data_IF_374594153641
#
_entry.id   IF_374594153641
#
_cell.length_a   1.000
_cell.length_b   1.000
_cell.length_c   1.000
_cell.angle_alpha   90.00
_cell.angle_beta   90.00
_cell.angle_gamma   90.00
#
_symmetry.space_group_name_H-M   'P 1'
#
loop_
_entity.id
_entity.type
_entity.pdbx_description
1 polymer ?
#
# COMPACT_ATOMS: atom_id res chain seq x y z
N UNK A 1 -48.50 -10.61 7.90
CA UNK A 1 -47.77 -11.69 6.78
C UNK A 1 -46.52 -12.34 7.32
N UNK A 2 -46.65 -13.35 6.88
CA UNK A 2 -45.01 -14.66 7.71
C UNK A 2 -44.37 -14.03 6.92
N UNK A 3 -42.95 -13.76 7.53
CA UNK A 3 -41.21 -13.51 7.53
C UNK A 3 -40.80 -14.55 6.12
N UNK A 4 -41.29 -15.82 6.45
CA UNK A 4 -41.25 -16.93 5.37
C UNK A 4 -41.38 -16.56 4.16
N UNK A 5 -42.45 -15.67 3.33
CA UNK A 5 -42.78 -15.23 2.00
C UNK A 5 -41.60 -14.58 1.63
N UNK A 6 -40.99 -13.45 2.45
CA UNK A 6 -39.75 -12.75 2.32
C UNK A 6 -38.63 -13.29 2.01
N UNK A 7 -38.37 -14.56 2.29
CA UNK A 7 -37.19 -15.19 2.59
C UNK A 7 -37.55 -15.92 0.92
N UNK A 8 -38.51 -16.67 0.58
CA UNK A 8 -38.77 -17.44 -0.91
C UNK A 8 -38.18 -16.10 -1.78
N UNK A 9 -38.58 -14.91 -1.64
CA UNK A 9 -38.79 -13.93 -2.87
C UNK A 9 -36.93 -13.82 -2.91
N UNK A 10 -36.60 -13.77 -1.69
CA UNK A 10 -34.93 -13.90 -1.98
C UNK A 10 -34.36 -14.45 -2.51
N UNK A 11 -34.32 -15.85 -2.32
CA UNK A 11 -33.69 -17.42 -2.42
C UNK A 11 -34.08 -17.25 -4.33
N UNK A 12 -35.66 -16.52 -4.60
CA UNK A 12 -35.56 -16.94 -5.98
C UNK A 12 -34.71 -15.81 -6.94
N UNK A 13 -34.02 -14.63 -6.39
CA UNK A 13 -33.43 -13.85 -7.15
C UNK A 13 -32.18 -13.96 -6.95
N UNK A 14 -31.32 -15.48 -6.23
CA UNK A 14 -30.16 -15.25 -5.75
C UNK A 14 -30.13 -16.93 -7.15
N UNK A 15 -31.19 -17.57 -7.01
CA UNK A 15 -30.77 -18.89 -7.49
C UNK A 15 -31.32 -18.86 -9.39
N UNK A 16 -30.81 -17.96 -10.30
CA UNK A 16 -31.05 -17.63 -11.34
C UNK A 16 -31.42 -19.13 -12.47
N UNK A 17 -32.78 -19.17 -12.23
CA UNK A 17 -33.51 -20.26 -13.26
C UNK A 17 -33.54 -19.66 -14.74
N UNK A 18 -32.64 -20.14 -15.36
CA UNK A 18 -32.73 -20.08 -17.05
C UNK A 18 -31.42 -20.19 -17.54
N UNK A 19 -30.76 -21.06 -18.08
CA UNK A 19 -30.95 -22.25 -18.47
C UNK A 19 -29.26 -22.66 -19.03
N UNK A 20 -29.78 -24.09 -19.06
CA UNK A 20 -28.04 -25.10 -19.52
C UNK A 20 -27.00 -24.82 -20.33
N UNK A 21 -26.27 -25.07 -19.50
CA UNK A 21 -24.60 -25.27 -20.51
C UNK A 21 -24.74 -26.79 -21.29
N UNK A 22 -24.28 -26.57 -22.65
CA UNK A 22 -24.25 -27.47 -23.17
C UNK A 22 -23.05 -28.64 -23.48
N UNK A 23 -22.83 -30.07 -23.15
CA UNK A 23 -22.02 -30.69 -23.19
C UNK A 23 -21.24 -30.85 -24.30
N UNK A 24 -19.71 -31.11 -24.23
CA UNK A 24 -18.93 -31.44 -24.95
C UNK A 24 -18.01 -30.65 -25.71
N UNK A 25 -16.72 -30.66 -25.39
CA UNK A 25 -15.49 -30.10 -26.45
C UNK A 25 -14.93 -28.43 -26.55
N UNK A 26 -14.34 -28.03 -26.19
CA UNK A 26 -12.86 -28.43 -25.90
C UNK A 26 -12.17 -27.14 -25.79
N UNK A 27 -11.13 -27.37 -25.23
CA UNK A 27 -9.86 -26.88 -25.40
C UNK A 27 -8.91 -25.87 -23.64
N UNK A 28 -8.60 -26.08 -22.88
CA UNK A 28 -7.43 -25.66 -21.81
C UNK A 28 -6.66 -24.41 -23.01
N UNK A 29 -6.36 -23.18 -22.03
CA UNK A 29 -5.76 -22.74 -21.05
C UNK A 29 -6.14 -21.81 -20.03
N UNK A 30 -5.83 -21.81 -18.77
CA UNK A 30 -5.74 -21.06 -17.81
C UNK A 30 -6.22 -20.62 -16.97
N UNK A 31 -6.07 -21.03 -16.22
CA UNK A 31 -7.27 -20.68 -14.46
C UNK A 31 -7.26 -20.86 -13.40
N UNK A 32 -6.70 -20.14 -12.24
CA UNK A 32 -7.59 -18.95 -11.92
C UNK A 32 -7.25 -17.95 -10.46
N UNK A 33 -6.77 -16.67 -10.99
CA UNK A 33 -6.89 -15.69 -9.70
C UNK A 33 -7.75 -16.22 -8.79
N UNK A 34 -8.83 -16.54 -9.02
CA UNK A 34 -9.99 -16.53 -8.24
C UNK A 34 -8.93 -17.98 -6.90
N UNK A 35 -8.34 -18.96 -7.30
CA UNK A 35 -7.73 -19.62 -6.19
C UNK A 35 -7.21 -18.79 -5.02
N UNK A 36 -6.08 -17.74 -5.28
CA UNK A 36 -4.98 -17.12 -3.92
C UNK A 36 -6.37 -16.20 -3.31
N UNK A 37 -6.77 -15.29 -4.00
CA UNK A 37 -7.50 -14.66 -2.96
C UNK A 37 -8.82 -15.68 -1.90
N UNK A 38 -9.27 -16.48 -3.05
CA UNK A 38 -10.20 -18.05 -2.05
C UNK A 38 -9.08 -18.63 -1.07
N UNK A 39 -8.09 -18.56 -1.62
CA UNK A 39 -7.13 -19.27 -0.70
C UNK A 39 -6.50 -18.54 0.64
N UNK A 40 -6.59 -17.26 0.66
CA UNK A 40 -6.35 -16.86 1.50
C UNK A 40 -7.51 -16.33 2.77
N UNK A 41 -8.17 -15.81 2.07
CA UNK A 41 -9.64 -15.76 2.68
C UNK A 41 -10.21 -16.78 3.27
N UNK A 42 -10.45 -18.21 3.04
CA UNK A 42 -10.29 -19.42 3.06
C UNK A 42 -9.42 -20.02 4.08
N UNK A 43 -8.12 -19.79 4.23
CA UNK A 43 -6.97 -20.22 4.95
C UNK A 43 -7.25 -19.56 6.21
N UNK A 44 -7.58 -18.02 6.40
CA UNK A 44 -7.96 -17.23 7.23
C UNK A 44 -9.47 -17.61 8.08
N UNK A 45 -10.19 -18.31 7.31
CA UNK A 45 -11.54 -18.57 7.65
C UNK A 45 -11.59 -19.89 8.26
N UNK A 46 -10.82 -20.67 7.59
CA UNK A 46 -10.61 -22.28 8.02
C UNK A 46 -9.77 -22.40 9.11
N UNK A 47 -8.73 -21.55 9.76
CA UNK A 47 -7.72 -21.39 10.84
C UNK A 47 -8.71 -20.84 11.93
N UNK A 48 -8.91 -19.66 11.71
CA UNK A 48 -10.07 -18.59 12.75
C UNK A 48 -11.40 -20.35 12.97
N UNK A 49 -12.31 -20.86 12.19
CA UNK A 49 -12.74 -21.83 12.29
C UNK A 49 -12.83 -22.70 12.97
N UNK A 50 -11.39 -23.54 12.68
CA UNK A 50 -10.78 -24.55 13.60
C UNK A 50 -10.56 -24.37 14.80
N UNK A 51 -9.94 -23.31 15.28
CA UNK A 51 -9.51 -23.03 16.28
C UNK A 51 -10.86 -22.76 17.04
N UNK A 52 -11.84 -21.76 16.14
CA UNK A 52 -13.59 -21.88 17.40
C UNK A 52 -13.80 -23.04 17.62
N UNK A 53 -13.98 -24.23 17.02
CA UNK A 53 -13.85 -25.43 17.14
C UNK A 53 -12.86 -26.22 18.52
N UNK A 54 -12.17 -25.75 18.27
CA UNK A 54 -11.11 -26.30 18.95
C UNK A 54 -11.82 -25.90 20.56
N UNK A 55 -11.86 -24.35 20.30
CA UNK A 55 -12.15 -24.17 21.83
C UNK A 55 -13.48 -24.36 22.27
N UNK A 56 -14.61 -24.55 21.10
CA UNK A 56 -15.65 -25.24 21.84
C UNK A 56 -15.79 -26.59 22.11
N UNK A 57 -15.08 -27.42 21.53
CA UNK A 57 -14.83 -28.66 21.54
C UNK A 57 -13.55 -29.13 22.80
N UNK A 58 -13.44 -28.12 23.81
CA UNK A 58 -12.71 -28.00 24.79
C UNK A 58 -13.48 -28.38 26.21
N UNK A 59 -13.30 -29.30 26.59
CA UNK A 59 -14.02 -29.59 28.20
C UNK A 59 -14.04 -28.86 29.50
N UNK A 60 -13.35 -27.64 29.04
CA UNK A 60 -13.71 -26.06 29.85
C UNK A 60 -14.29 -25.42 29.97
N UNK A 61 -15.57 -26.18 30.88
CA UNK A 61 -16.88 -25.42 30.77
C UNK A 61 -17.03 -24.13 31.02
N UNK A 62 -15.84 -23.21 31.85
CA UNK A 62 -15.24 -22.01 32.25
C UNK A 62 -14.96 -20.79 30.78
N UNK A 63 -14.64 -21.30 30.07
CA UNK A 63 -14.30 -20.65 28.90
C UNK A 63 -15.41 -21.09 27.73
N UNK A 64 -16.08 -22.10 27.55
CA UNK A 64 -16.97 -22.67 26.24
C UNK A 64 -18.13 -21.68 26.43
N UNK A 65 -19.00 -21.00 27.71
CA UNK A 65 -19.62 -20.36 27.64
C UNK A 65 -19.93 -18.74 27.60
N UNK A 66 -18.73 -18.17 28.38
CA UNK A 66 -18.35 -16.50 28.68
C UNK A 66 -17.89 -15.84 27.39
N UNK A 67 -17.48 -16.32 26.18
CA UNK A 67 -17.23 -15.65 24.56
C UNK A 67 -18.43 -16.31 23.81
N UNK A 68 -19.29 -15.17 23.33
CA UNK A 68 -19.92 -15.71 21.90
C UNK A 68 -19.04 -15.82 20.59
N UNK A 69 -20.05 -16.26 19.91
CA UNK A 69 -19.66 -17.42 18.48
C UNK A 69 -18.19 -16.51 18.17
N UNK A 70 -18.89 -15.16 17.78
CA UNK A 70 -18.08 -13.94 17.19
C UNK A 70 -17.06 -13.80 17.80
N UNK A 71 -16.89 -13.55 19.66
CA UNK A 71 -15.63 -13.30 20.24
C UNK A 71 -14.41 -14.39 20.42
N UNK A 72 -15.12 -15.74 20.24
CA UNK A 72 -14.26 -16.72 19.90
C UNK A 72 -13.30 -16.82 18.43
N UNK A 73 -14.25 -16.06 17.54
CA UNK A 73 -13.56 -15.50 16.14
C UNK A 73 -12.47 -14.80 16.48
N UNK A 74 -12.54 -13.79 16.96
CA UNK A 74 -11.57 -12.42 17.69
C UNK A 74 -10.50 -13.32 17.96
N UNK A 75 -10.86 -13.94 19.30
CA UNK A 75 -9.73 -14.52 19.91
C UNK A 75 -9.02 -15.33 18.62
N UNK A 76 -9.53 -16.60 17.94
CA UNK A 76 -8.75 -16.90 17.04
C UNK A 76 -8.15 -16.26 16.21
N UNK A 77 -8.46 -14.97 15.23
CA UNK A 77 -8.00 -14.58 14.32
C UNK A 77 -7.02 -13.72 15.46
N UNK A 78 -7.02 -13.36 16.61
CA UNK A 78 -5.85 -12.65 17.13
C UNK A 78 -4.40 -13.67 17.61
N UNK A 79 -5.26 -15.07 17.21
CA UNK A 79 -4.34 -16.13 18.08
C UNK A 79 -3.73 -16.86 16.84
N UNK A 80 -3.82 -15.96 15.13
CA UNK A 80 -3.24 -16.67 14.53
C UNK A 80 -1.26 -16.08 14.44
N UNK A 81 -0.64 -17.36 14.20
CA UNK A 81 0.55 -17.26 13.91
C UNK A 81 1.19 -16.25 14.03
N UNK A 82 1.27 -15.01 12.64
CA UNK A 82 1.46 -13.85 12.48
C UNK A 82 1.00 -12.81 13.40
N UNK A 83 -0.30 -13.00 14.34
CA UNK A 83 -1.13 -11.90 14.80
C UNK A 83 -0.44 -12.10 16.32
N UNK A 84 -0.05 -13.19 16.88
CA UNK A 84 0.20 -13.36 18.12
C UNK A 84 2.37 -13.55 18.64
N UNK A 85 2.54 -14.19 17.65
CA UNK A 85 3.74 -14.63 17.32
C UNK A 85 5.02 -14.38 16.38
N UNK A 86 5.53 -13.22 17.27
CA UNK A 86 6.73 -12.90 16.85
C UNK A 86 7.39 -12.34 17.89
N UNK A 87 7.28 -13.14 19.21
CA UNK A 87 8.44 -13.03 20.78
C UNK A 87 9.66 -12.90 20.18
N UNK A 88 10.07 -13.30 18.75
CA UNK A 88 11.18 -13.86 18.82
C UNK A 88 11.51 -13.93 17.46
N UNK A 89 11.72 -12.74 16.48
CA UNK A 89 11.49 -12.52 15.06
C UNK A 89 13.19 -13.22 15.27
N UNK A 90 13.37 -13.56 13.71
CA UNK A 90 14.43 -14.01 12.98
C UNK A 90 15.30 -12.78 12.76
N UNK A 91 16.56 -12.82 13.37
CA UNK A 91 17.60 -11.74 13.40
C UNK A 91 17.28 -11.55 11.72
N UNK A 92 17.80 -10.28 11.17
CA UNK A 92 18.02 -10.00 9.89
C UNK A 92 18.81 -10.72 9.56
N UNK A 93 20.01 -10.96 9.99
CA UNK A 93 21.00 -11.96 9.48
C UNK A 93 20.67 -13.38 9.06
N UNK A 94 19.39 -13.84 9.21
CA UNK A 94 18.99 -15.33 9.19
C UNK A 94 18.21 -15.54 7.38
N UNK A 95 18.08 -14.12 7.03
CA UNK A 95 17.60 -14.02 5.44
C UNK A 95 18.05 -13.57 4.50
N UNK A 96 19.04 -12.64 5.14
CA UNK A 96 20.16 -12.00 3.70
C UNK A 96 21.21 -12.38 4.18
N UNK A 97 21.64 -12.86 2.92
CA UNK A 97 23.35 -12.88 2.64
C UNK A 97 24.29 -11.71 3.55
N UNK A 98 25.41 -12.28 4.05
CA UNK A 98 26.17 -11.67 4.79
C UNK A 98 26.57 -9.89 4.03
N UNK A 99 26.85 -10.28 2.97
CA UNK A 99 26.91 -8.77 2.22
C UNK A 99 25.32 -7.68 2.06
N UNK A 100 24.63 -7.95 2.26
CA UNK A 100 23.27 -7.45 2.01
C UNK A 100 22.84 -7.14 3.78
N UNK A 101 22.96 -8.24 4.62
CA UNK A 101 23.24 -7.76 5.83
C UNK A 101 24.46 -6.54 6.51
N UNK A 102 24.96 -6.89 5.79
CA UNK A 102 26.69 -5.72 6.27
C UNK A 102 25.63 -4.35 5.63
N UNK A 103 25.09 -4.05 4.68
CA UNK A 103 24.98 -3.00 4.40
C UNK A 103 23.53 -2.60 4.67
N UNK A 104 22.54 -3.27 4.99
CA UNK A 104 21.39 -2.92 5.48
C UNK A 104 21.66 -2.65 7.09
N UNK A 105 22.57 -3.38 7.87
CA UNK A 105 23.52 -2.33 9.34
C UNK A 105 23.81 -1.07 9.01
N UNK A 106 24.54 -0.82 8.22
CA UNK A 106 25.07 0.53 7.84
C UNK A 106 24.18 1.55 7.36
N UNK A 107 22.57 0.79 6.60
CA UNK A 107 21.77 2.39 6.23
C UNK A 107 21.36 2.02 7.12
N UNK A 108 20.86 1.51 8.65
CA UNK A 108 20.11 1.78 9.88
C UNK A 108 20.85 2.67 10.49
N UNK A 109 22.12 2.34 10.02
CA UNK A 109 22.84 3.39 11.47
C UNK A 109 23.10 4.79 10.27
N UNK A 110 23.05 5.04 9.15
CA UNK A 110 22.74 6.17 8.57
C UNK A 110 21.72 7.06 9.05
N UNK A 111 21.78 7.73 10.08
CA UNK A 111 20.94 9.21 10.86
C UNK A 111 21.16 10.44 10.31
N UNK A 112 22.54 10.72 9.69
CA UNK A 112 22.55 11.93 9.12
C UNK A 112 22.86 11.87 7.64
N UNK A 113 22.13 13.00 6.81
CA UNK A 113 23.24 12.75 5.05
C UNK A 113 24.51 12.77 5.17
N UNK A 114 25.19 13.16 6.25
CA UNK A 114 26.62 12.98 5.74
C UNK A 114 27.44 11.76 5.89
N UNK A 115 26.67 10.60 6.95
CA UNK A 115 26.90 9.19 7.12
C UNK A 115 26.62 8.37 5.91
N UNK A 116 25.14 8.83 5.41
CA UNK A 116 24.70 7.98 4.71
C UNK A 116 25.68 7.71 3.42
N UNK A 117 26.41 8.71 2.72
CA UNK A 117 27.47 9.09 1.40
C UNK A 117 28.72 7.71 1.79
N UNK A 118 29.24 7.19 2.28
CA UNK A 118 29.92 6.61 2.86
C UNK A 118 29.72 5.14 2.90
N UNK A 119 28.46 4.49 2.30
CA UNK A 119 27.88 3.73 1.50
C UNK A 119 28.79 3.31 0.10
N UNK A 120 28.96 3.92 -0.40
CA UNK A 120 30.11 4.49 -2.01
C UNK A 120 31.00 3.72 -1.56
N UNK A 121 31.12 2.22 -1.43
CA UNK A 121 32.49 1.12 -1.26
C UNK A 121 33.71 1.37 -1.64
N UNK A 122 34.88 1.76 -1.48
CA UNK A 122 36.01 1.91 -1.83
C UNK A 122 36.64 2.63 -2.75
N UNK A 123 37.56 3.85 -2.54
CA UNK A 123 38.21 3.98 -3.30
C UNK A 123 38.14 4.16 -4.76
N UNK A 124 37.25 5.02 -5.18
CA UNK A 124 37.27 5.84 -6.30
C UNK A 124 37.10 7.13 -6.42
N UNK A 125 38.66 8.07 -6.94
CA UNK A 125 38.48 9.07 -6.44
C UNK A 125 38.21 9.46 -7.46
N UNK A 126 36.88 10.41 -7.33
CA UNK A 126 36.23 11.63 -7.98
C UNK A 126 36.03 12.93 -6.87
N UNK A 127 37.04 13.54 -7.51
CA UNK A 127 36.61 15.00 -6.86
C UNK A 127 35.06 15.27 -7.66
N UNK A 128 34.09 15.18 -6.88
CA UNK A 128 33.07 15.69 -7.37
C UNK A 128 33.10 16.57 -6.04
N UNK A 129 32.64 17.73 -5.79
CA UNK A 129 32.11 18.54 -5.35
C UNK A 129 31.46 18.50 -4.28
N UNK A 130 31.98 18.49 -2.85
CA UNK A 130 31.10 18.28 -1.56
C UNK A 130 29.96 19.22 -2.00
N UNK A 131 28.63 18.47 -2.09
CA UNK A 131 26.72 19.08 -2.74
C UNK A 131 26.46 18.88 -1.28
N UNK A 132 26.30 19.94 -0.69
CA UNK A 132 25.88 19.74 0.29
C UNK A 132 24.28 18.69 0.22
N UNK A 133 23.90 17.48 0.30
CA UNK A 133 22.57 16.69 -0.44
C UNK A 133 21.89 17.23 0.49
N UNK A 134 20.41 18.04 -0.26
CA UNK A 134 19.24 18.87 -0.09
C UNK A 134 18.39 17.46 0.67
N UNK A 135 17.54 17.44 1.82
CA UNK A 135 16.37 16.64 1.91
C UNK A 135 15.54 15.96 0.17
N UNK A 136 15.20 14.80 0.23
CA UNK A 136 14.85 14.59 -1.27
C UNK A 136 13.37 15.47 -1.39
N UNK A 137 13.10 15.54 -2.12
CA UNK A 137 11.52 16.07 -2.98
C UNK A 137 10.74 15.14 -3.38
N UNK A 138 10.19 14.26 -2.30
CA UNK A 138 8.81 13.56 -3.07
C UNK A 138 7.77 14.27 -3.76
N UNK A 139 7.67 13.94 -4.62
CA UNK A 139 6.26 14.41 -5.65
C UNK A 139 5.68 13.75 -6.24
N UNK A 140 4.02 14.04 -6.49
CA UNK A 140 3.36 13.21 -7.61
C UNK A 140 3.67 12.58 -8.46
N UNK A 141 3.49 11.38 -8.62
CA UNK A 141 4.58 10.53 -9.67
C UNK A 141 3.84 11.22 -11.45
N UNK A 142 2.57 11.36 -11.45
CA UNK A 142 2.22 12.64 -12.93
C UNK A 142 3.34 13.69 -12.71
N UNK A 143 3.70 14.34 -11.60
CA UNK A 143 4.18 15.76 -11.95
C UNK A 143 5.42 15.72 -11.94
N UNK A 144 6.17 14.65 -11.96
CA UNK A 144 7.76 14.70 -12.39
C UNK A 144 8.03 14.80 -14.11
N UNK A 145 8.93 15.33 -14.29
CA UNK A 145 9.37 15.49 -15.50
C UNK A 145 9.65 13.95 -15.87
N UNK A 146 10.34 14.27 -17.39
CA UNK A 146 10.15 12.78 -17.99
C UNK A 146 11.95 12.76 -17.36
N UNK A 147 13.07 13.36 -17.36
CA UNK A 147 13.93 12.51 -16.91
C UNK A 147 14.05 12.62 -15.21
N UNK A 148 13.00 13.29 -14.65
CA UNK A 148 13.15 12.78 -13.37
C UNK A 148 12.32 11.21 -13.02
N UNK A 149 11.45 10.78 -13.90
CA UNK A 149 10.89 9.37 -13.89
C UNK A 149 11.65 8.91 -14.49
N UNK A 150 12.06 8.81 -15.73
CA UNK A 150 13.34 8.00 -15.87
C UNK A 150 14.60 7.76 -15.51
N UNK A 151 14.95 8.57 -14.25
CA UNK A 151 15.98 8.74 -13.29
C UNK A 151 15.67 7.52 -12.08
N UNK A 152 14.25 7.40 -11.76
CA UNK A 152 13.57 6.91 -10.95
C UNK A 152 13.95 5.34 -11.39
N UNK A 153 12.80 5.68 -13.25
CA UNK A 153 13.03 3.75 -13.06
C UNK A 153 14.08 3.29 -13.40
N UNK A 154 14.86 4.10 -14.14
CA UNK A 154 16.53 3.27 -13.72
C UNK A 154 17.24 2.81 -12.34
N UNK A 155 17.21 3.67 -11.60
CA UNK A 155 18.05 3.39 -10.37
C UNK A 155 16.98 2.24 -10.31
N UNK A 156 15.62 2.09 -9.75
CA UNK A 156 14.86 1.03 -9.47
C UNK A 156 14.90 -0.46 -10.13
N UNK A 157 14.52 -0.54 -11.11
CA UNK A 157 15.68 -1.70 -12.46
C UNK A 157 17.12 -2.02 -12.13
N UNK A 158 17.52 -1.03 -11.77
CA UNK A 158 19.38 -1.42 -11.07
C UNK A 158 19.16 -2.20 -9.84
N UNK A 159 18.31 -1.38 -8.85
CA UNK A 159 18.29 -2.26 -7.53
C UNK A 159 17.01 -3.53 -7.62
N UNK A 160 16.44 -3.91 -8.74
CA UNK A 160 15.66 -5.18 -8.50
C UNK A 160 16.72 -6.36 -9.43
N UNK A 161 17.52 -5.91 -10.22
CA UNK A 161 18.18 -6.71 -11.06
C UNK A 161 19.61 -7.25 -10.10
N UNK A 162 19.76 -6.40 -9.01
CA UNK A 162 20.65 -6.72 -7.59
C UNK A 162 22.42 -6.34 -8.23
N UNK A 163 22.19 -6.02 -9.62
CA UNK A 163 23.78 -5.58 -10.37
C UNK A 163 24.83 -5.11 -9.45
N UNK A 164 25.79 -5.01 -9.05
CA UNK A 164 26.46 -4.14 -8.19
C UNK A 164 25.66 -3.55 -7.11
N UNK A 165 24.93 -3.65 -6.57
CA UNK A 165 24.05 -2.81 -5.48
C UNK A 165 24.63 -3.75 -4.18
N UNK A 166 24.99 -3.15 -3.02
CA UNK A 166 24.97 -3.56 -1.97
C UNK A 166 23.94 -4.52 -1.22
N UNK A 167 22.76 -3.99 -1.75
CA UNK A 167 21.31 -4.49 -0.99
C UNK A 167 20.45 -4.74 -1.94
N UNK A 168 20.10 -5.96 -2.37
CA UNK A 168 18.62 -6.09 -3.63
C UNK A 168 17.09 -5.89 -3.33
N UNK A 169 16.49 -5.26 -4.37
CA UNK A 169 14.71 -4.93 -4.18
C UNK A 169 14.18 -6.02 -3.51
N UNK A 170 14.79 -7.67 -3.76
CA UNK A 170 13.96 -8.43 -3.30
C UNK A 170 14.41 -8.82 -1.97
N UNK A 171 15.92 -8.01 -1.08
CA UNK A 171 15.91 -8.23 0.35
C UNK A 171 14.89 -6.85 0.90
N UNK A 172 14.74 -6.03 0.47
CA UNK A 172 13.20 -5.27 0.84
C UNK A 172 12.02 -6.09 0.77
N UNK A 173 11.45 -6.94 -0.33
CA UNK A 173 10.66 -7.58 -0.28
C UNK A 173 10.26 -8.50 0.97
N UNK A 174 11.68 -9.28 1.29
CA UNK A 174 11.76 -10.09 2.48
C UNK A 174 11.41 -9.39 3.62
N UNK A 175 12.22 -8.55 4.08
CA UNK A 175 11.94 -7.56 5.49
C UNK A 175 10.72 -6.76 5.26
N UNK A 176 9.55 -7.35 4.73
CA UNK A 176 7.91 -6.96 5.01
C UNK A 176 7.12 -8.37 5.72
N UNK A 177 8.10 -9.21 5.10
CA UNK A 177 6.82 -10.25 5.50
C UNK A 177 6.65 -10.34 7.05
N UNK A 178 5.29 -10.95 7.08
CA UNK A 178 5.22 -10.66 8.94
C UNK A 178 5.51 -11.44 9.50
N UNK A 179 6.25 -12.38 9.28
CA UNK A 179 7.39 -12.96 10.59
C UNK A 179 8.68 -12.10 10.95
N UNK A 180 9.27 -11.22 9.79
CA UNK A 180 10.11 -10.34 9.94
C UNK A 180 10.16 -8.94 10.35
N UNK A 181 8.80 -8.36 9.85
CA UNK A 181 8.24 -7.70 10.71
C UNK A 181 7.14 -7.44 11.00
N UNK A 182 6.87 -8.06 12.58
CA UNK A 182 5.40 -7.39 13.40
C UNK A 182 4.78 -6.39 13.73
N UNK A 183 5.59 -5.36 13.45
CA UNK A 183 5.28 -3.92 13.34
C UNK A 183 4.73 -3.80 11.82
N UNK A 184 5.01 -3.99 10.85
CA UNK A 184 4.45 -3.38 9.44
C UNK A 184 2.78 -3.01 9.69
N UNK A 185 2.15 -3.52 10.25
CA UNK A 185 0.90 -4.33 9.71
C UNK A 185 -0.12 -4.04 11.20
N UNK A 186 -1.09 -3.61 11.46
CA UNK A 186 -2.24 -3.95 12.34
C UNK A 186 -2.13 -3.36 13.99
N UNK A 187 -1.50 -1.97 13.73
CA UNK A 187 -1.37 -1.34 14.88
C UNK A 187 -0.24 0.04 14.51
N UNK A 188 -0.16 0.34 15.84
CA UNK A 188 0.70 1.65 16.61
C UNK A 188 2.00 1.66 15.58
N UNK A 189 2.26 0.69 15.69
CA UNK A 189 3.65 0.90 14.54
C UNK A 189 3.59 1.11 13.13
N UNK A 190 2.44 0.75 12.50
CA UNK A 190 1.96 0.65 11.23
C UNK A 190 2.71 1.95 10.43
N UNK A 191 2.50 3.10 11.36
CA UNK A 191 2.83 4.42 10.23
C UNK A 191 4.44 4.69 10.37
N UNK A 192 4.77 4.40 11.60
CA UNK A 192 6.46 4.73 11.80
C UNK A 192 6.72 3.86 11.21
N UNK A 193 6.91 2.54 11.02
CA UNK A 193 6.96 1.50 10.49
C UNK A 193 7.69 1.25 9.07
N UNK A 194 6.40 1.73 8.40
CA UNK A 194 6.67 1.92 6.63
C UNK A 194 7.30 3.21 6.09
N UNK A 195 7.16 4.35 7.29
CA UNK A 195 8.08 5.76 7.34
C UNK A 195 9.60 5.11 7.20
N UNK A 196 10.08 4.22 8.00
CA UNK A 196 11.22 4.35 7.91
C UNK A 196 11.80 3.36 7.23
N UNK A 197 10.70 2.47 6.17
CA UNK A 197 11.02 1.65 5.80
C UNK A 197 11.12 2.26 4.42
N UNK A 198 10.49 3.39 3.76
CA UNK A 198 10.54 4.20 3.08
C UNK A 198 11.50 4.82 3.03
N UNK A 199 12.10 5.68 3.57
CA UNK A 199 13.62 5.67 3.84
C UNK A 199 14.61 5.23 3.53
N UNK A 200 14.64 4.16 4.02
CA UNK A 200 15.73 3.04 3.74
C UNK A 200 15.88 2.66 1.92
N UNK A 201 14.61 2.22 1.22
CA UNK A 201 14.79 2.02 0.30
C UNK A 201 15.19 3.46 -0.93
N UNK A 202 14.24 4.73 -0.66
CA UNK A 202 14.58 6.34 -0.84
C UNK A 202 16.33 5.84 -1.03
N UNK A 203 17.07 5.49 -0.01
CA UNK A 203 18.51 5.98 0.58
C UNK A 203 19.32 4.74 -0.31
N UNK A 204 18.55 3.72 -0.36
CA UNK A 204 19.37 3.04 -1.71
C UNK A 204 19.26 2.97 -3.06
N UNK A 205 17.94 3.74 -3.63
CA UNK A 205 17.66 4.46 -4.49
C UNK A 205 18.39 5.55 -5.12
N UNK A 206 19.36 6.49 -3.77
CA UNK A 206 19.89 7.55 -4.03
C UNK A 206 21.63 6.88 -4.13
N UNK A 207 21.79 5.87 -3.03
CA UNK A 207 23.62 5.64 -3.62
C UNK A 207 23.49 5.28 -4.72
N UNK A 208 22.33 5.04 -5.89
CA UNK A 208 22.43 4.82 -7.36
C UNK A 208 22.69 6.46 -7.99
N UNK A 209 21.54 7.23 -7.45
CA UNK A 209 21.49 8.37 -8.08
C UNK A 209 20.89 9.11 -6.88
N UNK A 210 22.02 10.57 -6.35
CA UNK A 210 21.84 11.00 -5.49
C UNK A 210 20.16 12.61 -5.79
N UNK A 211 19.90 12.33 -6.66
CA UNK A 211 18.76 13.26 -7.04
C UNK A 211 17.59 12.81 -6.84
N UNK A 212 17.46 11.31 -6.73
CA UNK A 212 15.69 10.88 -6.39
C UNK A 212 14.99 11.06 -5.60
N UNK A 213 14.30 11.52 -5.49
CA UNK A 213 13.15 11.33 -4.54
C UNK A 213 12.09 10.67 -4.75
N UNK A 214 11.68 10.04 -3.80
CA UNK A 214 10.31 8.65 -3.99
C UNK A 214 9.30 9.33 -4.86
N UNK A 215 8.67 9.25 -5.49
CA UNK A 215 7.43 9.95 -5.79
C UNK A 215 6.38 9.13 -5.22
N UNK A 216 5.26 9.93 -4.92
CA UNK A 216 4.04 9.23 -4.39
C UNK A 216 2.44 9.28 -5.03
N UNK A 217 1.97 7.77 -5.02
CA UNK A 217 1.06 7.84 -5.96
C UNK A 217 -0.38 8.64 -5.39
N UNK A 218 -1.32 9.50 -5.38
CA UNK A 218 -2.24 10.24 -5.27
C UNK A 218 -3.55 9.55 -5.51
N UNK A 219 -4.03 8.74 -5.73
CA UNK A 219 -5.45 8.09 -6.33
C UNK A 219 -6.72 8.97 -5.82
N UNK A 220 -6.35 9.63 -5.05
CA UNK A 220 -7.62 11.08 -5.26
C UNK A 220 -7.73 11.62 -6.49
N UNK A 221 -6.66 11.31 -7.14
CA UNK A 221 -6.77 12.08 -8.49
C UNK A 221 -7.25 11.51 -9.62
N UNK A 222 -7.31 9.99 -9.48
CA UNK A 222 -8.51 8.72 -10.32
C UNK A 222 -9.68 8.38 -9.80
N UNK A 223 -9.89 8.40 -8.60
CA UNK A 223 -10.71 8.26 -8.12
C UNK A 223 -12.25 8.58 -8.86
N UNK A 224 -12.26 10.00 -8.91
CA UNK A 224 -13.34 10.81 -9.78
C UNK A 224 -13.86 10.18 -11.71
N UNK A 225 -12.44 9.35 -12.01
CA UNK A 225 -12.83 9.04 -13.11
C UNK A 225 -13.75 8.15 -13.14
N UNK A 226 -14.65 8.02 -14.55
CA UNK A 226 -15.71 7.18 -15.11
C UNK A 226 -14.88 5.72 -14.46
N UNK A 227 -14.06 5.34 -15.13
CA UNK A 227 -13.43 4.05 -15.05
C UNK A 227 -11.94 4.25 -14.56
N UNK A 228 -11.63 4.40 -13.63
CA UNK A 228 -10.24 4.61 -12.84
C UNK A 228 -8.82 4.05 -13.11
N UNK A 229 -9.58 2.80 -13.63
CA UNK A 229 -8.58 1.61 -14.50
C UNK A 229 -7.96 2.41 -15.58
N UNK A 230 -8.64 3.05 -16.42
CA UNK A 230 -8.03 3.97 -17.48
C UNK A 230 -7.62 5.46 -17.26
N UNK A 231 -7.33 5.16 -16.30
CA UNK A 231 -6.15 6.38 -15.31
C UNK A 231 -4.64 5.69 -16.21
N UNK A 232 -3.96 7.06 -16.75
CA UNK A 232 -2.99 6.99 -17.32
C UNK A 232 -1.22 6.31 -16.49
N UNK A 233 -1.83 6.16 -15.29
CA UNK A 233 -1.08 5.56 -14.51
C UNK A 233 -0.56 4.16 -15.33
N UNK A 234 -1.70 3.46 -15.48
CA UNK A 234 -1.90 2.01 -16.30
C UNK A 234 -0.87 1.76 -17.58
N UNK A 235 -0.26 2.90 -18.03
CA UNK A 235 0.37 3.07 -19.23
C UNK A 235 1.36 2.86 -19.15
N UNK A 236 2.40 2.29 -20.25
CA UNK A 236 4.00 2.44 -20.77
C UNK A 236 4.81 3.08 -19.87
N UNK A 237 4.11 4.41 -20.18
CA UNK A 237 5.39 5.71 -19.49
C UNK A 237 5.16 5.76 -18.21
N UNK A 238 4.29 5.15 -17.66
CA UNK A 238 4.22 5.08 -15.75
C UNK A 238 4.29 3.47 -15.59
N UNK A 239 3.63 2.74 -14.67
CA UNK A 239 3.37 1.55 -14.52
C UNK A 239 3.33 0.59 -14.85
N UNK A 240 3.18 0.75 -16.28
CA UNK A 240 2.90 -0.55 -17.07
C UNK A 240 1.48 -0.62 -16.85
N UNK A 241 0.95 -2.08 -17.71
CA UNK A 241 -0.28 -2.61 -18.10
C UNK A 241 -0.60 -2.99 -16.38
N UNK A 242 -2.33 -2.52 -16.36
CA UNK A 242 -2.82 -3.05 -14.83
C UNK A 242 -3.71 -3.81 -15.49
N UNK A 243 -3.38 -4.80 -16.23
CA UNK A 243 -4.28 -6.43 -16.04
C UNK A 243 -3.31 -6.76 -16.60
N UNK A 244 -3.36 -8.46 -15.58
CA UNK A 244 -2.35 -9.97 -16.07
C UNK A 244 -0.83 -9.62 -16.07
N UNK A 245 -0.40 -10.32 -16.30
CA UNK A 245 1.31 -10.36 -16.16
C UNK A 245 1.55 -9.13 -16.92
N UNK A 246 2.41 -8.22 -16.04
CA UNK A 246 2.79 -7.07 -16.10
C UNK A 246 3.82 -7.06 -17.43
N UNK A 247 4.13 -6.60 -19.00
CA UNK A 247 4.76 -6.59 -20.00
C UNK A 247 4.52 -5.96 -20.75
N UNK A 248 4.16 -4.53 -19.73
CA UNK A 248 4.51 -3.22 -20.79
C UNK A 248 5.63 -2.22 -19.80
N UNK A 249 5.98 -1.37 -20.21
CA UNK A 249 6.60 -0.22 -18.76
C UNK A 249 8.12 -0.75 -18.89
N UNK A 250 8.43 0.11 -17.58
CA UNK A 250 9.75 0.63 -17.41
C UNK A 250 9.54 -1.52 -16.27
N UNK A 251 8.64 -1.46 -15.90
CA UNK A 251 8.87 -2.82 -14.99
C UNK A 251 8.22 -4.35 -15.51
N UNK A 252 8.08 -4.44 -17.01
CA UNK A 252 7.65 -5.47 -17.56
C UNK A 252 8.66 -6.42 -17.17
N UNK A 253 7.73 -7.86 -17.11
CA UNK A 253 8.64 -8.86 -16.85
C UNK A 253 9.49 -9.42 -15.66
N UNK A 254 8.90 -8.41 -14.86
CA UNK A 254 9.61 -8.29 -13.11
C UNK A 254 9.26 -9.56 -12.70
N UNK A 255 10.14 -10.57 -12.39
CA UNK A 255 9.37 -11.66 -11.39
C UNK A 255 9.94 -11.71 -9.91
N UNK A 256 8.47 -11.90 -9.43
CA UNK A 256 8.53 -11.63 -8.03
C UNK A 256 9.08 -12.96 -7.22
N UNK A 257 9.36 -12.74 -5.86
CA UNK A 257 9.79 -13.60 -5.07
C UNK A 257 9.05 -14.77 -4.40
N UNK A 258 7.59 -15.00 -5.08
CA UNK A 258 6.98 -15.92 -5.24
C UNK A 258 7.56 -16.73 -6.44
N UNK A 259 8.40 -16.35 -7.42
CA UNK A 259 8.55 -16.97 -8.54
C UNK A 259 7.74 -16.65 -9.80
N UNK A 260 6.54 -15.97 -9.27
CA UNK A 260 6.07 -15.59 -10.87
C UNK A 260 6.28 -13.97 -11.29
N UNK A 261 5.65 -14.30 -12.24
CA UNK A 261 5.55 -12.68 -12.96
C UNK A 261 4.90 -12.08 -11.71
N UNK A 262 5.35 -10.43 -12.22
CA UNK A 262 4.34 -9.23 -11.35
C UNK A 262 2.99 -9.03 -12.43
N UNK A 263 1.62 -9.33 -11.81
CA UNK A 263 0.62 -9.48 -12.25
C UNK A 263 0.06 -8.31 -11.74
N UNK A 264 -1.43 -7.60 -11.64
CA UNK A 264 -2.25 -7.16 -11.95
C UNK A 264 -3.53 -7.30 -11.67
N UNK A 265 -4.46 -6.98 -11.08
CA UNK A 265 -5.88 -6.96 -11.37
C UNK A 265 -6.67 -5.64 -11.64
N UNK A 266 -6.05 -4.73 -11.79
CA UNK A 266 -6.64 -2.96 -11.32
C UNK A 266 -7.69 -2.91 -11.84
N UNK A 267 -9.03 -2.32 -10.45
CA UNK A 267 -9.98 -2.21 -10.66
C UNK A 267 -11.02 -3.26 -11.26
N UNK A 268 -10.89 -4.91 -10.93
CA UNK A 268 -11.42 -5.74 -10.98
C UNK A 268 -11.85 -6.74 -9.39
N UNK A 269 -11.13 -6.61 -8.81
CA UNK A 269 -11.81 -7.58 -7.43
C UNK A 269 -13.19 -6.77 -7.11
N UNK A 270 -13.85 -5.95 -7.27
CA UNK A 270 -14.49 -5.37 -6.51
C UNK A 270 -14.44 -5.06 -5.14
N UNK A 271 -13.57 -5.41 -4.84
CA UNK A 271 -13.53 -5.61 -2.96
C UNK A 271 -12.40 -4.38 -2.64
N UNK A 272 -12.25 -3.54 -3.46
CA UNK A 272 -11.17 -2.51 -3.07
C UNK A 272 -11.56 -1.14 -3.23
N UNK A 273 -11.43 -0.05 -3.16
CA UNK A 273 -11.58 0.99 -3.78
C UNK A 273 -10.56 2.16 -3.57
N UNK A 274 -9.89 3.20 -4.84
CA UNK A 274 -8.94 4.18 -4.34
C UNK A 274 -9.67 5.10 -3.24
N UNK A 275 -8.17 6.00 -3.00
CA UNK A 275 -8.72 7.42 -1.63
C UNK A 275 -9.66 8.35 -2.22
N UNK A 276 -10.93 8.57 -1.63
CA UNK A 276 -11.18 10.07 -1.99
C UNK A 276 -11.22 11.04 -1.34
N UNK A 277 -11.09 12.57 -1.89
CA UNK A 277 -11.16 13.25 -1.30
C UNK A 277 -12.05 13.88 0.37
N UNK A 278 -12.75 12.99 0.48
CA UNK A 278 -13.54 12.94 1.89
C UNK A 278 -12.58 11.72 2.78
N UNK A 279 -11.77 10.68 2.59
CA UNK A 279 -11.17 10.04 2.59
C UNK A 279 -10.04 10.38 3.38
N UNK A 280 -9.37 11.66 2.86
CA UNK A 280 -8.20 12.40 3.56
C UNK A 280 -8.85 13.40 4.66
N UNK A 281 -9.86 14.48 4.30
CA UNK A 281 -10.56 15.01 5.30
C UNK A 281 -10.43 13.98 6.17
N UNK A 282 -11.21 13.04 6.12
CA UNK A 282 -12.01 12.07 7.60
C UNK A 282 -10.39 11.83 8.17
N UNK A 283 -9.27 11.31 7.83
CA UNK A 283 -7.92 11.31 8.46
C UNK A 283 -7.25 12.35 8.87
N UNK A 284 -7.63 13.68 8.21
CA UNK A 284 -6.95 14.41 9.19
C UNK A 284 -7.97 15.46 10.15
N UNK A 285 -9.38 14.86 10.09
CA UNK A 285 -10.26 14.98 11.54
C UNK A 285 -9.83 14.05 12.66
N UNK A 286 -9.01 13.19 12.63
CA UNK A 286 -8.66 12.37 13.99
C UNK A 286 -8.37 13.11 14.92
N UNK A 287 -8.50 13.02 16.30
CA UNK A 287 -8.17 13.53 17.15
C UNK A 287 -6.74 13.02 17.62
N UNK A 288 -6.13 12.22 17.60
CA UNK A 288 -5.17 11.82 18.11
C UNK A 288 -4.70 10.49 17.07
N UNK A 289 -3.29 10.40 17.47
CA UNK A 289 -2.74 9.03 16.63
C UNK A 289 -2.73 7.62 16.59
N UNK A 290 -3.86 7.23 18.41
CA UNK A 290 -4.07 6.05 18.57
C UNK A 290 -5.38 6.09 17.53
N UNK A 291 -5.97 6.86 17.47
CA UNK A 291 -7.14 6.55 15.89
C UNK A 291 -6.89 7.15 15.23
N UNK A 292 -5.81 6.83 14.45
CA UNK A 292 -5.08 6.76 13.06
C UNK A 292 -4.79 4.71 13.04
N UNK A 293 -4.70 4.15 14.46
CA UNK A 293 -3.46 3.01 14.13
C UNK A 293 -4.46 1.98 15.29
N UNK A 294 -5.58 2.25 15.33
CA UNK A 294 -6.40 1.51 15.99
C UNK A 294 -6.19 -0.01 16.17
N UNK A 295 -6.87 -0.93 17.03
CA UNK A 295 -6.38 -2.12 17.32
C UNK A 295 -7.59 -3.49 16.48
N UNK A 296 -8.32 -2.52 16.02
CA UNK A 296 -9.33 -2.98 15.20
C UNK A 296 -9.77 -1.98 14.18
N UNK A 297 -8.54 -1.19 13.16
CA UNK A 297 -8.53 -0.36 12.99
C UNK A 297 -9.31 -0.55 11.30
N UNK A 298 -10.55 0.19 11.05
CA UNK A 298 -11.17 0.20 10.28
C UNK A 298 -10.51 0.94 9.04
N UNK A 299 -9.50 1.08 8.81
CA UNK A 299 -8.96 2.49 7.91
C UNK A 299 -7.75 2.02 7.30
N UNK A 300 -6.63 0.83 7.90
CA UNK A 300 -5.80 1.01 7.43
C UNK A 300 -5.50 -1.21 7.01
N UNK A 301 -5.74 -2.02 8.19
CA UNK A 301 -5.27 -3.58 7.44
C UNK A 301 -6.17 -4.41 8.24
N UNK A 302 -7.65 -4.33 9.03
CA UNK A 302 -8.29 -5.75 8.89
C UNK A 302 -10.07 -5.65 8.93
N UNK A 303 -10.92 -6.41 8.03
CA UNK A 303 -11.75 -6.83 8.07
C UNK A 303 -12.34 -7.85 9.14
N UNK A 304 -12.91 -7.41 10.04
CA UNK A 304 -13.74 -8.54 11.05
C UNK A 304 -15.44 -8.62 11.11
N UNK A 305 -16.26 -9.76 11.21
CA UNK A 305 -17.36 -10.51 10.46
C UNK A 305 -18.35 -9.53 11.42
N UNK A 306 -17.90 -8.62 12.70
CA UNK A 306 -19.23 -8.10 13.16
C UNK A 306 -20.02 -6.75 12.08
N UNK A 307 -19.25 -6.69 11.38
CA UNK A 307 -19.54 -5.74 9.91
C UNK A 307 -20.00 -6.47 8.69
N UNK A 308 -20.35 -7.82 8.89
CA UNK A 308 -21.38 -8.13 7.68
C UNK A 308 -22.45 -7.64 8.13
N UNK A 309 -23.26 -7.26 9.14
CA UNK A 309 -24.66 -6.79 9.04
C UNK A 309 -24.40 -5.72 8.62
N UNK A 310 -23.13 -4.52 9.01
CA UNK A 310 -22.85 -3.01 8.98
C UNK A 310 -22.77 -2.80 7.35
N UNK A 311 -22.41 -3.91 6.95
CA UNK A 311 -22.17 -3.61 5.02
C UNK A 311 -22.95 -3.54 4.00
N UNK A 312 -24.12 -3.86 4.77
CA UNK A 312 -25.61 -3.14 3.76
C UNK A 312 -25.87 -1.89 4.04
N UNK A 313 -25.35 -1.51 4.59
CA UNK A 313 -25.93 0.29 5.28
C UNK A 313 -24.45 1.07 5.22
N UNK A 314 -23.17 0.97 5.84
CA UNK A 314 -22.23 1.87 5.46
C UNK A 314 -20.83 1.30 4.64
N UNK A 315 -20.51 1.75 3.23
CA UNK A 315 -19.55 1.22 2.43
C UNK A 315 -18.37 2.12 2.74
N UNK A 316 -17.89 1.72 4.12
CA UNK A 316 -16.15 2.46 4.44
C UNK A 316 -15.23 2.05 5.34
N UNK A 317 -14.89 0.79 5.01
CA UNK A 317 -13.60 0.67 5.85
C UNK A 317 -12.73 -0.60 4.91
N UNK A 318 -11.54 0.54 5.05
CA UNK A 318 -9.84 -0.07 5.09
C UNK A 318 -9.08 0.66 3.74
N UNK A 319 -9.12 2.16 3.86
CA UNK A 319 -8.94 2.88 3.02
C UNK A 319 -7.37 2.77 2.23
N UNK A 320 -6.43 2.33 3.37
CA UNK A 320 -4.90 2.01 2.63
C UNK A 320 -5.05 0.51 2.31
N UNK A 321 -5.62 -0.23 2.45
CA UNK A 321 -5.66 -1.85 2.28
C UNK A 321 -6.83 -1.76 0.79
N UNK A 322 -7.44 -0.64 0.82
CA UNK A 322 -8.81 -1.10 -0.14
C UNK A 322 -7.69 -0.55 -1.68
N UNK A 323 -6.61 -0.20 -1.80
CA UNK A 323 -5.95 0.78 -2.75
C UNK A 323 -5.17 -0.47 -2.84
N UNK A 324 -4.59 -1.35 -2.19
CA UNK A 324 -3.87 -2.70 -2.60
C UNK A 324 -4.63 -3.85 -3.32
N UNK A 325 -6.03 -3.83 -2.65
CA UNK A 325 -7.15 -4.61 -3.13
C UNK A 325 -7.65 -4.03 -4.70
N UNK A 326 -7.59 -2.75 -4.98
CA UNK A 326 -8.00 -2.73 -5.69
C UNK A 326 -7.00 -2.40 -7.20
N UNK A 327 -5.77 -2.33 -6.62
CA UNK A 327 -4.86 -3.16 -8.10
C UNK A 327 -4.59 -4.32 -7.85
N UNK A 328 -4.80 -5.22 -6.59
CA UNK A 328 -4.75 -6.62 -7.06
C UNK A 328 -3.87 -7.28 -7.23
N UNK A 329 -3.11 -8.66 -7.99
CA UNK A 329 -2.34 -9.49 -8.14
C UNK A 329 -1.66 -9.28 -6.81
N UNK A 330 -0.02 -9.07 -6.71
CA UNK A 330 0.89 -9.37 -6.27
C UNK A 330 0.80 -8.16 -4.89
N UNK A 331 -0.35 -6.53 -4.92
CA UNK A 331 -0.73 -5.92 -4.16
C UNK A 331 -1.74 -6.31 -3.40
N UNK A 332 -2.45 -7.13 -3.71
CA UNK A 332 -3.60 -7.55 -2.70
C UNK A 332 -3.03 -9.18 -1.88
N UNK A 333 -1.71 -9.11 -1.71
CA UNK A 333 -0.87 -10.16 -0.96
C UNK A 333 0.39 -9.77 0.18
N UNK A 334 -0.76 -9.87 1.31
CA UNK A 334 0.60 -8.51 2.25
C UNK A 334 1.58 -9.09 2.27
N UNK A 335 2.48 -10.24 2.37
CA UNK A 335 4.17 -10.55 2.04
C UNK A 335 4.58 -10.46 1.07
N UNK A 336 3.68 -10.25 -0.02
CA UNK A 336 4.14 -10.33 -1.11
C UNK A 336 4.34 -8.73 -2.29
N UNK A 337 3.14 -7.72 -1.78
CA UNK A 337 2.63 -6.76 -1.99
C UNK A 337 3.63 -5.51 -2.44
N UNK A 338 5.27 -5.58 -1.61
CA UNK A 338 5.88 -5.15 -2.33
C UNK A 338 6.63 -5.18 -3.16
N UNK A 339 6.70 -6.30 -3.50
CA UNK A 339 7.16 -6.95 -5.25
C UNK A 339 6.67 -6.06 -6.44
N UNK A 340 5.64 -5.34 -6.12
CA UNK A 340 4.85 -4.13 -6.56
C UNK A 340 5.68 -3.02 -6.68
N UNK A 341 6.29 -1.83 -7.85
CA UNK A 341 6.87 -0.68 -7.60
C UNK A 341 5.46 0.25 -7.06
N UNK A 342 4.28 -0.16 -7.18
CA UNK A 342 3.32 0.52 -6.54
C UNK A 342 2.98 0.74 -5.39
N UNK A 343 3.49 -0.16 -4.84
CA UNK A 343 3.51 -0.62 -3.19
C UNK A 343 4.48 0.81 -2.66
N UNK A 344 5.62 1.13 -3.24
CA UNK A 344 6.15 2.24 -2.84
C UNK A 344 5.88 3.69 -2.52
N UNK A 345 5.30 3.91 -3.94
CA UNK A 345 4.17 5.09 -4.56
C UNK A 345 3.02 5.39 -3.95
N UNK A 346 2.82 3.95 -3.21
CA UNK A 346 1.21 4.01 -2.49
C UNK A 346 1.96 4.38 -0.78
N UNK A 347 2.36 3.73 -0.28
CA UNK A 347 2.93 3.78 0.91
C UNK A 347 3.70 4.86 1.32
N UNK A 348 4.39 6.06 0.02
CA UNK A 348 4.77 6.97 0.30
C UNK A 348 3.84 8.13 0.38
N UNK A 349 2.54 8.24 -0.18
CA UNK A 349 1.54 8.89 -0.38
C UNK A 349 0.56 8.86 1.32
N UNK A 350 0.54 7.35 1.81
CA UNK A 350 0.46 7.40 3.07
C UNK A 350 0.98 8.08 3.81
N UNK A 351 2.34 8.04 3.99
CA UNK A 351 3.25 8.63 4.98
C UNK A 351 3.24 10.11 4.66
N UNK A 352 2.74 10.76 3.08
CA UNK A 352 2.49 11.99 3.11
C UNK A 352 0.83 12.46 3.85
N UNK A 353 -0.11 11.71 3.66
CA UNK A 353 -1.01 12.04 4.31
C UNK A 353 -1.03 12.13 5.84
N UNK A 354 -0.37 11.24 6.72
CA UNK A 354 0.04 11.23 7.98
C UNK A 354 0.84 12.33 8.21
N UNK A 355 1.80 12.70 7.48
CA UNK A 355 2.92 13.91 7.97
C UNK A 355 1.78 15.48 7.69
N UNK A 356 0.89 15.34 6.54
CA UNK A 356 -0.53 16.35 6.72
C UNK A 356 -0.73 16.51 8.29
N UNK A 357 -1.31 15.18 8.59
CA UNK A 357 -2.53 15.14 9.87
C UNK A 357 -0.96 15.24 11.11
N UNK A 358 -0.01 14.90 11.06
CA UNK A 358 0.99 15.71 12.31
C UNK A 358 1.09 17.46 12.11
N UNK A 359 1.22 17.79 10.79
CA UNK A 359 1.03 19.17 10.61
C UNK A 359 0.26 20.25 11.11
N UNK A 360 -0.81 19.43 10.73
CA UNK A 360 -2.08 19.94 10.74
C UNK A 360 -2.65 20.32 12.48
N UNK A 361 -2.58 19.01 13.17
CA UNK A 361 -3.20 18.60 14.21
C UNK A 361 -1.97 18.60 15.61
N UNK A 362 -0.37 18.52 15.49
CA UNK A 362 0.31 18.60 16.37
C UNK A 362 1.03 19.13 16.23
N UNK A 363 1.62 19.94 17.24
CA UNK A 363 2.60 20.52 17.83
C UNK A 363 3.60 19.86 17.61
N UNK A 364 5.20 20.62 17.14
CA UNK A 364 6.26 19.72 17.37
C UNK A 364 7.01 18.80 18.36
N UNK A 365 6.41 18.83 19.08
CA UNK A 365 6.92 18.37 20.22
C UNK A 365 6.04 17.00 20.61
N UNK A 366 4.11 17.16 20.28
CA UNK A 366 2.92 16.24 20.17
C UNK A 366 3.67 15.06 18.73
N UNK A 367 4.59 15.34 17.96
CA UNK A 367 4.65 14.54 17.04
C UNK A 367 5.42 13.87 17.04
N UNK A 368 6.42 13.64 18.61
CA UNK A 368 7.26 12.87 18.86
C UNK A 368 7.19 11.91 19.91
N UNK A 369 5.85 12.62 20.26
CA UNK A 369 5.48 12.42 21.97
C UNK A 369 4.36 11.28 21.80
N UNK A 370 3.12 11.43 20.85
CA UNK A 370 1.89 11.23 21.16
C UNK A 370 1.52 9.92 20.38
N UNK A 371 2.77 8.74 20.76
CA UNK A 371 2.26 7.32 20.43
C UNK A 371 1.53 6.94 21.41
N UNK A 372 0.71 6.02 21.25
CA UNK A 372 -0.35 5.33 22.34
C UNK A 372 0.65 4.44 23.09
N UNK A 373 -0.47 4.66 24.11
CA UNK A 373 0.39 3.06 25.22
C UNK A 373 -0.86 1.95 25.42
N UNK A 374 -0.23 1.21 26.42
CA UNK A 374 -1.42 -0.29 26.85
C UNK A 374 -2.41 -0.32 25.60
N UNK A 375 -3.23 -0.79 25.52
CA UNK A 375 -4.19 -1.71 24.91
C UNK A 375 -4.21 -1.16 23.38
N UNK A 376 -4.29 0.47 23.37
CA UNK A 376 -4.21 1.11 22.42
C UNK A 376 -2.56 0.70 20.77
N UNK A 377 -2.10 0.21 21.72
CA UNK A 377 -0.54 -0.56 20.82
C UNK A 377 -1.02 -1.81 20.82
N UNK A 378 -2.35 -2.13 20.94
CA UNK A 378 -2.30 -3.87 19.85
C UNK A 378 -2.07 -5.13 20.35
N UNK A 379 -0.36 -5.15 20.42
CA UNK A 379 0.00 -6.29 20.22
C UNK A 379 1.39 -5.67 20.77
N UNK A 380 2.79 -6.64 21.48
CA UNK A 380 3.75 -6.43 22.38
C UNK A 380 4.57 -5.59 21.49
N UNK A 381 4.79 -6.38 19.75
CA UNK A 381 5.64 -5.55 18.88
C UNK A 381 5.16 -4.08 18.42
N UNK A 382 4.12 -3.56 18.72
CA UNK A 382 3.63 -2.05 18.41
C UNK A 382 3.80 -1.32 19.70
N UNK A 383 4.22 -1.92 20.76
CA UNK A 383 4.99 -0.72 21.70
C UNK A 383 5.80 0.34 21.28
N UNK A 384 5.43 1.56 21.93
CA UNK A 384 6.37 2.59 21.62
C UNK A 384 8.10 2.07 21.99
N UNK A 385 8.58 1.39 23.15
CA UNK A 385 9.47 1.04 23.70
C UNK A 385 10.14 -0.57 22.87
N UNK A 386 9.11 -1.03 22.14
CA UNK A 386 9.35 -2.40 21.11
C UNK A 386 10.31 -1.77 19.82
N UNK A 387 11.39 -2.73 19.65
CA UNK A 387 12.10 -2.80 18.51
C UNK A 387 11.40 -2.65 17.44
N UNK A 388 11.44 -1.85 16.61
CA UNK A 388 11.02 -2.03 15.18
C UNK A 388 11.58 -3.01 14.39
N UNK A 389 11.45 -3.97 14.24
CA UNK A 389 12.14 -4.91 13.61
C UNK A 389 11.55 -5.51 11.86
N UNK A 390 12.85 -5.00 10.92
CA UNK A 390 13.37 -5.49 11.58
C UNK A 390 15.09 -4.68 11.92
N UNK A 391 14.98 -3.36 11.68
CA UNK A 391 15.41 -1.75 12.42
C UNK A 391 15.95 -2.06 13.65
N UNK A 392 17.12 -1.57 13.50
CA UNK A 392 18.02 -1.52 15.15
C UNK A 392 17.13 -0.28 15.50
N UNK A 393 15.98 0.23 15.84
CA UNK A 393 15.17 1.79 15.95
C UNK A 393 14.45 0.75 16.95
N UNK A 394 13.66 1.56 18.03
CA UNK A 394 12.64 1.68 18.75
C UNK A 394 11.22 2.28 17.54
N UNK A 395 10.53 1.71 17.67
CA UNK A 395 8.99 2.13 17.26
C UNK A 395 8.75 3.67 17.49
N UNK A 396 8.75 4.12 18.56
CA UNK A 396 8.83 5.59 18.84
C UNK A 396 9.78 6.13 18.52
N UNK A 397 11.24 6.19 17.59
CA UNK A 397 12.25 6.73 16.98
C UNK A 397 11.73 6.97 15.87
N UNK A 398 10.67 6.04 15.15
CA UNK A 398 9.80 6.32 14.06
C UNK A 398 8.86 7.52 13.89
N UNK A 399 8.23 8.27 14.98
CA UNK A 399 7.84 9.73 15.27
C UNK A 399 8.58 10.46 15.05
N UNK A 400 9.68 10.50 14.61
CA UNK A 400 11.05 11.72 14.77
C UNK A 400 10.80 12.63 14.28
N UNK A 401 11.02 14.06 13.80
CA UNK A 401 10.61 15.36 12.75
C UNK A 401 11.52 15.17 11.98
N UNK A 402 12.91 14.38 12.22
CA UNK A 402 13.77 14.73 11.72
C UNK A 402 13.46 13.80 10.65
N UNK A 403 12.50 12.83 10.12
CA UNK A 403 12.73 12.12 8.98
C UNK A 403 12.44 13.34 7.83
N UNK A 404 11.40 14.13 8.32
CA UNK A 404 10.70 15.14 7.10
C UNK A 404 11.73 16.94 7.36
N UNK A 405 12.62 16.91 7.99
CA UNK A 405 13.66 17.56 8.45
C UNK A 405 14.98 17.15 7.58
N UNK A 406 15.42 16.27 7.72
CA UNK A 406 16.66 16.00 7.30
C UNK A 406 16.61 15.26 5.85
N UNK A 407 16.11 13.58 5.74
CA UNK A 407 15.43 13.31 4.72
C UNK A 407 14.63 13.68 3.23
N UNK A 408 13.68 13.81 3.66
CA UNK A 408 12.80 13.89 2.71
C UNK A 408 12.13 15.28 3.38
N UNK A 409 11.72 15.39 2.02
CA UNK A 409 9.77 16.45 2.25
C UNK A 409 8.78 15.98 1.05
N UNK A 410 7.64 16.75 1.14
CA UNK A 410 6.52 16.53 0.54
C UNK A 410 6.71 17.56 -0.42
N UNK A 411 6.18 17.72 -1.81
CA UNK A 411 5.45 18.48 -2.85
C UNK A 411 4.02 18.08 -2.72
N UNK A 412 3.63 19.20 -2.16
CA UNK A 412 1.76 19.35 -2.26
C UNK A 412 1.01 18.41 -3.56
N UNK A 413 -0.07 17.77 -3.35
CA UNK A 413 -1.21 16.97 -4.86
C UNK A 413 -1.38 18.20 -5.40
N UNK A 414 -1.07 18.12 -6.90
CA UNK A 414 -1.48 19.16 -7.84
C UNK A 414 -2.84 19.90 -7.58
N UNK A 415 -2.91 20.40 -7.79
CA UNK A 415 -4.39 21.52 -7.87
C UNK A 415 -4.41 22.60 -8.44
N UNK A 416 -6.05 22.53 -9.37
CA UNK A 416 -6.31 23.89 -9.91
C UNK A 416 -7.46 24.66 -9.35
N UNK A 417 -7.69 26.13 -9.99
CA UNK A 417 -8.53 26.52 -9.30
C UNK A 417 -9.02 27.56 -11.07
N UNK A 418 -10.18 28.51 -10.59
CA UNK A 418 -10.65 29.47 -11.61
C UNK A 418 -9.78 30.42 -12.07
N UNK A 419 -8.84 30.64 -11.31
CA UNK A 419 -7.28 31.92 -11.58
C UNK A 419 -6.82 31.06 -12.13
N UNK A 420 -5.89 29.56 -12.04
CA UNK A 420 -5.03 28.94 -12.80
C UNK A 420 -5.87 27.63 -12.93
N UNK A 421 -5.97 26.81 -14.53
CA UNK A 421 -7.39 26.19 -14.34
C UNK A 421 -6.16 25.21 -15.22
N UNK A 422 -5.38 24.77 -14.52
CA UNK A 422 -3.77 23.72 -14.98
C UNK A 422 -3.72 23.10 -13.75
N UNK A 423 -2.74 21.99 -13.93
CA UNK A 423 -2.55 20.99 -12.92
C UNK A 423 -0.71 20.96 -12.50
N UNK A 424 -0.34 21.27 -13.95
CA UNK A 424 0.87 21.62 -13.87
C UNK A 424 1.77 20.61 -14.23
N UNK A 425 0.97 20.07 -15.10
CA UNK A 425 1.84 18.70 -15.62
C UNK A 425 0.28 17.77 -16.84
N UNK A 426 1.48 17.33 -17.85
CA UNK A 426 0.52 16.61 -18.65
C UNK A 426 -0.97 15.77 -19.11
N UNK A 427 -0.20 14.88 -17.87
CA UNK A 427 -1.08 13.71 -17.32
C UNK A 427 -2.09 13.79 -16.58
N UNK A 428 -2.12 15.52 -16.02
CA UNK A 428 -3.35 15.80 -15.25
C UNK A 428 -3.63 16.56 -15.90
N UNK A 429 -5.36 16.40 -15.81
CA UNK A 429 -6.39 17.75 -16.04
C UNK A 429 -7.34 18.39 -15.18
N UNK A 430 -7.41 19.69 -15.21
CA UNK A 430 -8.32 19.88 -14.35
C UNK A 430 -10.00 20.31 -14.75
N UNK A 431 -10.49 19.91 -13.37
CA UNK A 431 -11.83 19.53 -13.55
C UNK A 431 -12.59 20.75 -13.66
N UNK A 432 -13.07 21.94 -14.05
CA UNK A 432 -13.32 22.86 -14.12
C UNK A 432 -14.58 23.19 -13.79
N UNK A 433 -15.26 22.05 -13.78
CA UNK A 433 -16.53 22.10 -12.47
C UNK A 433 -16.61 22.33 -11.41
N UNK A 434 -15.70 22.05 -10.94
CA UNK A 434 -14.86 21.35 -9.67
C UNK A 434 -13.77 22.45 -8.90
N UNK A 435 -13.27 22.81 -10.02
CA UNK A 435 -11.22 23.08 -9.85
C UNK A 435 -10.77 22.00 -9.20
N UNK A 436 -11.05 21.25 -9.17
CA UNK A 436 -10.27 20.27 -8.95
C UNK A 436 -8.93 19.12 -10.04
N UNK A 437 -7.91 18.58 -9.54
CA UNK A 437 -6.90 17.91 -11.12
C UNK A 437 -7.59 16.28 -10.67
N UNK A 438 -7.56 15.97 -11.66
CA UNK A 438 -8.26 14.76 -12.21
C UNK A 438 -7.40 14.08 -13.37
N UNK A 439 -6.42 12.66 -13.02
CA UNK A 439 -6.48 11.79 -14.08
C UNK A 439 -6.19 11.90 -15.27
N UNK A 440 -5.31 12.41 -16.34
CA UNK A 440 -5.71 11.64 -17.58
C UNK A 440 -6.38 10.75 -17.97
N UNK A 441 -6.95 9.93 -18.98
CA UNK A 441 -7.42 9.14 -19.43
C UNK A 441 -6.18 8.34 -20.77
N UNK A 442 -5.96 6.96 -20.87
CA UNK A 442 -5.79 6.60 -21.72
C UNK A 442 -6.50 6.67 -23.16
N UNK A 443 -5.73 6.24 -24.17
CA UNK A 443 -6.38 6.11 -25.61
C UNK A 443 -7.59 4.90 -25.42
N UNK A 444 -8.51 4.80 -25.90
CA UNK A 444 -9.58 3.38 -25.98
C UNK A 444 -9.93 3.87 -24.06
N UNK A 445 -9.43 4.72 -23.33
CA UNK A 445 -10.64 4.69 -22.31
C UNK A 445 -11.86 5.06 -22.41
N UNK A 446 -12.45 5.07 -20.66
CA UNK A 446 -13.79 5.60 -20.69
C UNK A 446 -13.39 7.14 -19.73
N UNK A 447 -14.22 8.61 -21.20
CA UNK A 447 -13.93 9.60 -21.00
C UNK A 447 -15.56 10.20 -20.30
N UNK A 448 -16.84 9.42 -19.97
CA UNK A 448 -18.00 10.11 -20.07
C UNK A 448 -18.10 10.24 -19.40
N UNK A 449 -18.90 11.94 -19.29
CA UNK A 449 -18.90 12.93 -18.18
C UNK A 449 -18.07 13.57 -18.44
N UNK A 450 -17.11 13.36 -19.20
CA UNK A 450 -15.98 15.07 -19.01
C UNK A 450 -15.65 15.06 -20.52
N UNK A 451 -17.29 15.20 -21.31
CA UNK A 451 -16.88 15.58 -22.78
C UNK A 451 -16.28 17.17 -22.68
N UNK A 452 -15.73 17.43 -23.94
CA UNK A 452 -15.44 19.16 -23.59
C UNK A 452 -14.14 19.49 -22.81
N UNK A 453 -13.66 18.68 -21.75
CA UNK A 453 -12.91 18.93 -21.09
C UNK A 453 -11.39 17.99 -21.41
N UNK A 454 -10.25 18.56 -20.94
CA UNK A 454 -8.88 17.78 -21.52
C UNK A 454 -8.52 16.42 -20.48
N UNK A 455 -9.90 15.42 -20.63
CA UNK A 455 -9.45 14.34 -20.19
C UNK A 455 -8.80 13.24 -20.97
N UNK A 456 -8.95 13.38 -21.53
CA UNK A 456 -7.80 12.23 -22.89
C UNK A 456 -6.51 12.66 -23.07
N UNK A 457 -5.59 12.04 -22.79
CA UNK A 457 -4.04 11.98 -22.68
C UNK A 457 -3.94 11.47 -24.47
N UNK A 458 -3.23 12.62 -25.10
CA UNK A 458 -2.39 12.36 -26.73
C UNK A 458 -3.68 12.11 -27.18
N UNK A 459 -4.69 12.30 -27.19
CA UNK A 459 -6.44 12.03 -27.95
C UNK A 459 -7.33 13.14 -27.59
N UNK A 460 -8.44 12.86 -28.34
CA UNK A 460 -9.96 13.72 -27.85
C UNK A 460 -11.18 12.48 -27.20
N UNK A 461 -11.61 13.14 -26.52
CA UNK A 461 -13.16 12.47 -25.90
C UNK A 461 -14.10 12.58 -26.61
N UNK A 462 -14.52 11.58 -27.67
CA UNK A 462 -15.48 11.18 -28.71
C UNK A 462 -16.36 10.32 -28.49
N UNK A 463 -17.58 10.76 -27.95
CA UNK A 463 -18.75 9.71 -27.56
C UNK A 463 -18.19 8.67 -26.82
N UNK A 464 -17.78 9.50 -25.21
CA UNK A 464 -17.47 8.73 -24.29
C UNK A 464 -16.01 8.20 -24.51
N UNK A 465 -15.24 8.12 -25.19
CA UNK A 465 -13.93 7.41 -25.50
C UNK A 465 -12.95 8.43 -26.04
N UNK A 466 -11.63 8.14 -25.38
CA UNK A 466 -10.55 8.50 -26.12
C UNK A 466 -10.06 8.06 -26.81
N UNK A 467 -10.04 8.65 -28.22
CA UNK A 467 -9.81 8.31 -29.75
C UNK A 467 -8.69 9.11 -30.48
#
# INVERSE_FOLDING_TARGET
MNSAALWVLFLRLLIGSNGAAPPHMDRNPVGNLWSVEADLFKYINTTANECVRKIRSSGNANFQYRLSETQCGYYCISNLPWYNEVENPEDPADYMEENEHAAFKKLCACRDLQNCLQFDQKDVSWRKKRQAQTPALRKEYRTLTEEERTRFHVAINQLKSGTGQPISYDTFVEMHQADRAPGAHIGAAFLPWHREYLRLFETALRSIDPSIGLPYFDTTLDDPLPTPRDSIMWSEEFLGNGNGDVVTGSFANWMATDGKKLNRAVGRSGAGSLFRPSDIQYILDRPDFAHLTECIDPFFETASLFRMIATILIWRFQIHGSVHTWIGGQMSVVPYSPNDPVFWLHHAFIDKVWEQYRQTRQTPEQRETSYPTGNATCTAAHRADSRMLPFTILNIDGMSNEYTRIFYKYQDSPTCSHANPTCGSPYLFCDTRFYRCVSKVVKGGDCGGYEGLDVCYKSNCVNTRCV
#
